data_IF_311089425913
#
_entry.id   IF_311089425913
#
_cell.length_a   1.000
_cell.length_b   1.000
_cell.length_c   1.000
_cell.angle_alpha   90.00
_cell.angle_beta   90.00
_cell.angle_gamma   90.00
#
_symmetry.space_group_name_H-M   'P 1'
#
loop_
_entity.id
_entity.type
_entity.pdbx_description
1 polymer ?
#
# COMPACT_ATOMS: atom_id res chain seq x y z
N UNK A 1 13.14 3.40 20.23
CA UNK A 1 12.27 4.56 20.41
C UNK A 1 10.54 4.01 20.24
N UNK A 2 10.21 3.28 19.32
CA UNK A 2 8.68 2.84 18.23
C UNK A 2 7.93 2.39 19.70
N UNK A 3 9.05 0.80 20.79
CA UNK A 3 8.36 0.25 21.95
C UNK A 3 8.67 0.76 22.97
N UNK A 4 9.31 1.96 23.05
CA UNK A 4 9.74 2.42 24.16
C UNK A 4 8.45 3.36 24.60
N UNK A 5 8.02 4.03 23.21
CA UNK A 5 6.56 5.19 23.53
C UNK A 5 5.43 4.94 22.99
N UNK A 6 4.99 3.55 22.37
CA UNK A 6 3.95 2.53 22.40
C UNK A 6 3.83 3.31 20.83
N UNK A 7 4.89 3.45 19.85
CA UNK A 7 4.51 4.15 18.59
C UNK A 7 4.31 3.18 17.70
N UNK A 8 3.84 3.04 16.35
CA UNK A 8 3.75 2.39 15.50
C UNK A 8 5.16 2.85 14.27
N UNK A 9 4.79 1.52 13.56
CA UNK A 9 6.57 2.22 12.73
C UNK A 9 5.94 1.72 11.01
N UNK A 10 6.51 2.48 10.18
CA UNK A 10 6.57 2.55 8.95
C UNK A 10 7.94 1.49 8.81
N UNK A 11 8.26 0.56 8.25
CA UNK A 11 9.41 -0.07 8.27
C UNK A 11 9.36 -0.26 6.26
N UNK A 12 10.30 0.55 5.49
CA UNK A 12 10.83 1.02 4.64
C UNK A 12 11.37 -0.21 3.84
N UNK A 13 11.57 -1.05 2.59
CA UNK A 13 11.70 -2.39 2.17
C UNK A 13 12.91 -1.47 1.65
N UNK A 14 13.94 -1.02 2.46
CA UNK A 14 15.32 -1.01 1.85
C UNK A 14 16.27 -1.32 2.84
N UNK A 15 17.67 -1.83 2.10
CA UNK A 15 18.74 -2.27 3.16
C UNK A 15 19.52 -1.24 2.74
N UNK A 16 21.31 -1.49 3.15
CA UNK A 16 22.32 -0.08 3.31
C UNK A 16 22.77 -0.28 2.09
N UNK A 17 22.39 -1.58 0.85
CA UNK A 17 22.94 -1.25 -0.28
C UNK A 17 21.95 -0.39 -1.35
N UNK A 18 20.74 -0.15 -0.85
CA UNK A 18 19.98 0.94 -1.25
C UNK A 18 18.04 0.56 -1.63
N UNK A 19 17.57 0.92 -3.01
CA UNK A 19 16.66 0.91 -3.79
C UNK A 19 16.73 -0.58 -4.07
N UNK A 20 15.68 -1.50 -3.79
CA UNK A 20 15.68 -2.79 -4.24
C UNK A 20 15.90 -3.22 -5.66
N UNK A 21 16.34 -3.72 -6.18
CA UNK A 21 16.52 -4.14 -7.90
C UNK A 21 15.40 -4.76 -8.63
N UNK A 22 14.47 -5.52 -7.87
CA UNK A 22 13.24 -6.06 -7.88
C UNK A 22 12.41 -6.47 -7.15
N UNK A 23 11.23 -7.55 -7.21
CA UNK A 23 10.60 -7.75 -6.10
C UNK A 23 10.76 -9.08 -5.54
N UNK A 24 11.38 -9.88 -5.91
CA UNK A 24 11.48 -10.76 -4.99
C UNK A 24 12.84 -10.35 -3.73
N UNK A 25 14.15 -9.36 -4.19
CA UNK A 25 15.25 -8.53 -3.15
C UNK A 25 14.16 -7.78 -2.41
N UNK A 26 12.91 -7.09 -3.01
CA UNK A 26 11.82 -6.85 -1.49
C UNK A 26 10.87 -7.43 -0.90
N UNK A 27 10.88 -8.55 -1.15
CA UNK A 27 10.40 -9.38 -0.16
C UNK A 27 11.26 -9.71 0.83
N UNK A 28 12.70 -10.52 0.11
CA UNK A 28 13.53 -11.01 1.58
C UNK A 28 14.17 -9.83 2.47
N UNK A 29 13.65 -8.34 1.61
CA UNK A 29 14.37 -7.43 2.90
C UNK A 29 13.13 -7.03 3.85
N UNK A 30 11.59 -7.19 2.96
CA UNK A 30 11.08 -7.23 4.11
C UNK A 30 10.70 -8.40 5.21
N UNK A 31 10.70 -9.19 5.06
CA UNK A 31 11.23 -10.61 5.83
C UNK A 31 12.11 -10.14 6.57
N UNK A 32 12.94 -9.95 6.40
CA UNK A 32 14.20 -9.53 7.46
C UNK A 32 13.49 -8.46 8.43
N UNK A 33 13.14 -7.02 7.97
CA UNK A 33 12.99 -6.47 8.32
C UNK A 33 11.93 -6.40 9.61
N UNK A 34 10.63 -6.96 9.58
CA UNK A 34 9.71 -7.54 9.80
C UNK A 34 9.82 -8.43 10.79
N UNK A 35 10.57 -9.76 10.61
CA UNK A 35 11.27 -10.24 11.81
C UNK A 35 11.97 -9.37 12.93
N UNK A 36 13.22 -8.77 12.14
CA UNK A 36 13.92 -7.63 13.61
C UNK A 36 13.39 -7.07 14.11
N UNK A 37 12.13 -6.78 13.99
CA UNK A 37 11.05 -5.44 14.54
C UNK A 37 10.09 -6.20 15.71
N UNK A 38 9.94 -7.58 15.04
CA UNK A 38 9.00 -8.65 16.24
C UNK A 38 10.15 -9.11 17.17
N UNK A 39 11.39 -9.25 16.84
CA UNK A 39 12.33 -9.91 17.47
C UNK A 39 13.16 -8.37 18.24
N UNK A 40 12.67 -7.41 18.06
CA UNK A 40 13.26 -6.09 18.88
C UNK A 40 11.97 -5.26 19.94
N UNK A 41 10.85 -6.79 19.67
CA UNK A 41 9.32 -6.14 20.67
C UNK A 41 8.33 -5.28 19.94
N UNK A 42 8.15 -5.28 19.03
CA UNK A 42 7.34 -4.50 18.25
C UNK A 42 6.15 -5.69 18.11
N UNK A 43 4.79 -5.16 18.28
CA UNK A 43 3.98 -6.19 17.79
C UNK A 43 3.43 -6.05 16.36
N UNK A 44 2.82 -6.97 15.73
CA UNK A 44 3.06 -7.14 14.07
C UNK A 44 1.95 -6.32 14.12
N UNK A 45 0.73 -5.45 14.35
CA UNK A 45 -0.65 -4.86 14.55
C UNK A 45 0.17 -3.68 14.39
N UNK A 46 1.51 -3.15 14.15
CA UNK A 46 2.29 -1.83 14.39
C UNK A 46 3.02 -1.67 13.61
N UNK A 47 3.48 -2.57 12.87
CA UNK A 47 4.45 -2.67 12.12
C UNK A 47 3.35 -2.44 10.12
N UNK A 48 3.94 -1.54 9.73
CA UNK A 48 3.60 -0.76 8.44
C UNK A 48 4.28 -1.15 7.44
N UNK A 49 4.73 -2.22 6.90
CA UNK A 49 6.00 -2.66 5.74
C UNK A 49 5.41 -1.63 4.43
N UNK A 50 6.28 -1.05 3.94
CA UNK A 50 6.11 -0.12 2.69
C UNK A 50 7.62 -0.40 1.41
N UNK A 51 6.87 -1.59 0.23
CA UNK A 51 7.49 -1.47 -0.99
C UNK A 51 8.26 -0.89 -1.53
N UNK A 52 8.07 0.65 -0.96
CA UNK A 52 8.65 1.86 -2.18
C UNK A 52 8.37 1.24 -3.24
N UNK A 53 7.31 2.00 -3.18
CA UNK A 53 6.97 2.52 -4.98
C UNK A 53 7.71 3.46 -5.96
N UNK A 54 8.47 2.65 -7.22
CA UNK A 54 8.96 3.45 -7.81
C UNK A 54 8.19 3.91 -8.79
N UNK A 55 8.54 4.67 -9.51
CA UNK A 55 8.02 5.91 -10.67
C UNK A 55 7.73 4.58 -12.14
N UNK A 56 6.59 4.22 -12.55
CA UNK A 56 6.21 3.44 -13.54
C UNK A 56 6.65 4.14 -15.15
N UNK A 57 7.15 5.09 -14.69
CA UNK A 57 8.16 5.70 -16.15
C UNK A 57 9.55 5.55 -15.85
N UNK A 58 10.25 4.88 -14.89
CA UNK A 58 11.53 4.78 -14.89
C UNK A 58 11.28 3.12 -15.45
N UNK A 59 10.80 2.01 -14.59
CA UNK A 59 10.83 0.78 -14.84
C UNK A 59 9.00 0.27 -14.60
N UNK A 60 8.60 -0.24 -15.66
CA UNK A 60 7.24 -0.55 -15.35
C UNK A 60 7.04 -1.79 -14.69
N UNK A 61 8.11 -2.75 -14.96
CA UNK A 61 7.90 -4.39 -14.10
C UNK A 61 8.30 -3.83 -12.64
N UNK A 62 8.73 -2.99 -11.81
CA UNK A 62 8.73 -3.05 -10.57
C UNK A 62 7.48 -2.48 -10.18
N UNK A 63 6.20 -1.42 -10.94
CA UNK A 63 5.25 -1.45 -10.81
C UNK A 63 4.20 -2.77 -10.50
N UNK A 64 4.73 -3.80 -11.47
CA UNK A 64 3.80 -4.61 -11.27
C UNK A 64 4.51 -5.41 -10.15
N UNK A 65 5.66 -5.59 -9.95
CA UNK A 65 6.40 -6.73 -9.18
C UNK A 65 6.03 -6.20 -7.91
N UNK A 66 5.55 -4.89 -7.17
CA UNK A 66 5.18 -4.33 -5.95
C UNK A 66 3.63 -5.20 -5.93
N UNK A 67 2.65 -5.33 -7.01
CA UNK A 67 1.68 -5.65 -6.59
C UNK A 67 1.81 -7.37 -6.01
N UNK A 68 3.06 -8.27 -6.61
CA UNK A 68 3.22 -9.64 -6.15
C UNK A 68 4.04 -9.13 -4.92
N UNK A 69 4.83 -8.17 -4.18
CA UNK A 69 5.35 -8.61 -3.16
C UNK A 69 4.54 -8.24 -1.79
N UNK A 70 3.29 -7.51 -2.33
CA UNK A 70 2.31 -6.40 -1.21
C UNK A 70 1.69 -8.07 -1.17
N UNK A 71 1.40 -8.91 -2.17
CA UNK A 71 0.54 -10.22 -1.82
C UNK A 71 1.39 -11.09 -0.68
N UNK A 72 2.57 -11.66 -1.47
CA UNK A 72 3.41 -12.25 -0.79
C UNK A 72 3.97 -11.87 0.36
N UNK A 73 3.70 -10.74 1.14
CA UNK A 73 3.81 -10.18 2.43
C UNK A 73 2.33 -10.02 3.58
N UNK A 74 1.53 -10.16 2.68
CA UNK A 74 0.16 -10.01 3.32
C UNK A 74 0.08 -11.86 3.79
N UNK A 75 0.25 -12.65 3.18
CA UNK A 75 0.45 -13.81 2.70
C UNK A 75 0.80 -14.83 4.01
N UNK A 76 2.13 -14.37 3.96
CA UNK A 76 3.34 -14.79 4.89
C UNK A 76 2.96 -13.68 6.69
N UNK A 77 2.63 -12.67 6.73
CA UNK A 77 2.57 -11.89 7.65
C UNK A 77 0.81 -11.52 7.94
N UNK A 78 0.14 -12.32 7.95
CA UNK A 78 -1.25 -11.43 8.65
C UNK A 78 -1.38 -10.63 9.49
N UNK A 79 -0.68 -10.77 10.67
CA UNK A 79 -0.71 -9.71 11.67
C UNK A 79 -0.02 -8.37 10.87
N UNK A 80 0.56 -8.23 9.95
CA UNK A 80 1.55 -6.65 9.89
C UNK A 80 0.30 -6.09 9.25
N UNK A 81 0.35 -4.87 8.81
CA UNK A 81 0.11 -3.94 7.58
C UNK A 81 0.71 -3.36 6.54
N UNK A 82 0.09 -3.15 5.63
CA UNK A 82 1.58 -2.95 4.00
C UNK A 82 0.74 -1.58 4.00
N UNK A 83 1.52 -0.47 3.72
CA UNK A 83 1.43 0.86 3.42
C UNK A 83 2.00 1.03 2.26
N UNK A 84 1.71 2.42 1.76
CA UNK A 84 2.79 3.02 0.69
C UNK A 84 2.73 4.44 0.56
N UNK A 85 3.42 4.88 -0.27
CA UNK A 85 3.16 6.59 -1.26
C UNK A 85 2.76 6.28 -2.51
N UNK A 86 1.32 6.79 -2.39
CA UNK A 86 0.85 6.29 -3.59
C UNK A 86 1.49 6.63 -5.00
N UNK A 87 1.49 8.43 -4.97
CA UNK A 87 1.93 9.35 -5.76
C UNK A 87 2.97 9.20 -6.73
N UNK A 88 4.07 8.80 -6.06
CA UNK A 88 5.23 7.96 -6.74
C UNK A 88 5.10 7.05 -8.26
N UNK A 89 4.59 6.58 -8.05
CA UNK A 89 3.88 5.64 -9.21
C UNK A 89 3.90 6.42 -10.39
N UNK A 90 3.15 7.54 -10.14
CA UNK A 90 2.68 8.29 -11.72
C UNK A 90 4.10 9.36 -12.05
N UNK A 91 4.90 9.49 -11.14
CA UNK A 91 6.42 10.77 -11.34
C UNK A 91 6.43 10.77 -12.31
N UNK A 92 7.02 11.61 -13.35
CA UNK A 92 6.96 11.89 -14.64
C UNK A 92 6.33 11.52 -16.07
N UNK A 93 5.47 11.14 -15.47
CA UNK A 93 3.88 10.40 -16.22
C UNK A 93 3.06 11.44 -16.74
N UNK A 94 2.49 12.04 -18.02
CA UNK A 94 1.02 12.49 -17.79
C UNK A 94 -0.26 11.67 -17.57
N UNK A 95 -0.66 12.75 -17.11
CA UNK A 95 -2.53 12.08 -16.64
C UNK A 95 -2.33 11.50 -15.43
N UNK A 96 -1.81 11.88 -14.25
CA UNK A 96 -1.09 11.05 -13.01
C UNK A 96 -1.88 10.65 -12.12
N UNK A 97 -3.39 11.21 -12.13
CA UNK A 97 -4.00 11.00 -11.48
C UNK A 97 -4.93 9.69 -11.80
N UNK A 98 -5.22 9.40 -13.07
CA UNK A 98 -5.25 7.95 -13.34
C UNK A 98 -4.68 7.17 -12.98
N UNK A 99 -3.49 6.88 -13.04
CA UNK A 99 -2.51 5.99 -12.93
C UNK A 99 -2.42 5.74 -11.08
N UNK A 100 -2.32 6.71 -10.56
CA UNK A 100 -2.21 6.51 -9.08
C UNK A 100 -4.08 5.88 -8.65
N UNK A 101 -5.08 6.26 -9.27
CA UNK A 101 -6.24 5.89 -8.69
C UNK A 101 -6.41 4.24 -9.36
N UNK A 102 -6.37 3.81 -10.79
CA UNK A 102 -5.92 2.60 -10.67
C UNK A 102 -4.70 1.60 -10.33
N UNK A 103 -3.84 2.25 -10.08
CA UNK A 103 -2.97 1.50 -8.98
C UNK A 103 -3.31 1.13 -7.57
N UNK A 104 -4.28 2.17 -7.13
CA UNK A 104 -4.49 2.14 -5.82
C UNK A 104 -5.51 0.78 -5.77
N UNK A 105 -6.74 0.61 -6.82
CA UNK A 105 -7.44 -0.20 -6.85
C UNK A 105 -6.83 -1.53 -6.76
N UNK A 106 -5.59 -1.54 -7.58
CA UNK A 106 -4.76 -2.86 -7.57
C UNK A 106 -4.19 -3.02 -6.55
N UNK A 107 -3.81 -2.44 -5.93
CA UNK A 107 -3.02 -2.21 -4.34
C UNK A 107 -4.15 -3.02 -3.65
N UNK A 108 -5.29 -2.47 -3.14
CA UNK A 108 -6.21 -2.94 -2.54
C UNK A 108 -6.42 -4.24 -2.61
N UNK A 109 -6.67 -4.66 -3.84
CA UNK A 109 -6.85 -5.81 -4.48
C UNK A 109 -5.46 -7.13 -4.16
N UNK A 110 -4.27 -6.52 -4.45
CA UNK A 110 -3.64 -7.49 -3.48
C UNK A 110 -3.02 -7.25 -2.50
N UNK A 111 -3.68 -6.53 -1.11
CA UNK A 111 -3.82 -6.45 0.42
C UNK A 111 -3.48 -5.67 0.67
N UNK A 112 -2.96 -4.23 0.23
CA UNK A 112 -3.05 -2.80 0.92
C UNK A 112 -3.89 -2.62 1.91
N UNK A 113 -3.66 -2.24 3.06
CA UNK A 113 -4.25 -1.63 4.11
C UNK A 113 -4.63 0.07 4.34
N UNK A 114 -3.01 0.60 3.49
CA UNK A 114 -3.41 2.08 3.85
C UNK A 114 -2.22 2.68 3.02
N UNK A 115 -2.50 4.01 2.78
CA UNK A 115 -2.04 4.71 1.63
C UNK A 115 -1.34 6.11 1.94
N UNK A 116 -0.75 6.63 2.17
CA UNK A 116 -0.44 8.04 1.87
C UNK A 116 -0.68 8.61 0.57
N UNK A 117 -1.82 9.11 0.52
CA UNK A 117 -2.63 9.55 -0.69
C UNK A 117 -3.06 11.25 -0.44
N UNK A 118 -3.54 11.93 -1.84
CA UNK A 118 -4.50 12.85 -1.82
C UNK A 118 -5.75 12.79 -1.08
N UNK A 119 -6.67 13.19 -0.09
CA UNK A 119 -7.37 12.82 0.10
C UNK A 119 -8.74 13.82 -0.27
N UNK A 120 -8.13 14.71 -0.79
CA UNK A 120 -9.18 15.50 -1.40
C UNK A 120 -9.75 15.03 -3.17
N UNK A 121 -8.85 14.36 -3.80
CA UNK A 121 -9.31 14.00 -4.92
C UNK A 121 -10.25 13.19 -4.84
N UNK A 122 -11.40 13.61 -5.65
CA UNK A 122 -12.98 12.88 -5.78
C UNK A 122 -12.95 11.38 -6.18
N UNK A 123 -12.06 11.63 -7.17
CA UNK A 123 -12.39 10.68 -8.39
C UNK A 123 -11.37 9.11 -7.77
N UNK A 124 -10.05 9.37 -7.10
CA UNK A 124 -9.44 8.84 -6.05
C UNK A 124 -10.03 8.33 -4.99
N UNK A 125 -10.61 8.84 -4.06
CA UNK A 125 -11.55 8.50 -3.18
C UNK A 125 -12.73 7.79 -3.69
N UNK A 126 -13.52 8.03 -4.90
CA UNK A 126 -14.30 6.98 -5.50
C UNK A 126 -14.12 5.37 -6.03
N UNK A 127 -12.66 5.96 -5.95
CA UNK A 127 -12.35 4.33 -7.10
C UNK A 127 -11.45 3.39 -5.61
N UNK A 128 -11.48 4.20 -4.40
CA UNK A 128 -10.90 3.61 -3.17
C UNK A 128 -12.22 2.68 -2.78
N UNK A 129 -12.90 3.55 -2.70
CA UNK A 129 -14.49 3.08 -2.12
C UNK A 129 -15.00 1.96 -2.83
N UNK A 130 -15.17 2.11 -4.77
CA UNK A 130 -15.59 0.97 -4.70
C UNK A 130 -14.62 -0.03 -4.96
N UNK A 131 -13.22 0.01 -4.69
CA UNK A 131 -11.89 -1.11 -4.50
C UNK A 131 -12.28 -1.99 -3.31
N UNK A 132 -12.48 -1.12 -2.08
CA UNK A 132 -13.01 -1.66 -0.88
C UNK A 132 -13.99 -2.51 -1.17
N UNK A 133 -15.31 -1.87 -1.98
CA UNK A 133 -16.91 -2.85 -2.26
C UNK A 133 -16.51 -4.38 -2.41
N UNK A 134 -15.74 -3.69 -3.67
CA UNK A 134 -15.25 -4.89 -5.06
C UNK A 134 -14.55 -6.21 -3.89
N UNK A 135 -13.56 -5.74 -2.46
CA UNK A 135 -12.34 -6.33 -2.82
C UNK A 135 -13.19 -7.27 -1.08
N UNK A 136 -14.17 -7.10 -1.04
CA UNK A 136 -14.67 -7.77 0.75
C UNK A 136 -14.17 -6.63 1.83
N UNK A 137 -14.22 -5.76 1.87
CA UNK A 137 -13.36 -4.77 2.59
C UNK A 137 -14.71 -3.77 3.34
N UNK A 138 -15.89 -3.79 2.47
CA UNK A 138 -16.99 -3.22 2.86
C UNK A 138 -18.42 -3.50 2.51
N UNK A 139 -18.50 -4.62 4.34
CA UNK A 139 -19.71 -5.22 4.17
C UNK A 139 -20.99 -4.75 4.04
N UNK A 140 -21.31 -5.68 3.07
CA UNK A 140 -22.96 -4.95 2.05
C UNK A 140 -23.06 -3.83 1.43
N UNK A 141 -21.39 -3.36 1.10
CA UNK A 141 -21.57 -2.11 0.41
C UNK A 141 -21.90 -1.20 1.16
N UNK A 142 -21.83 -0.82 2.69
CA UNK A 142 -22.74 -0.42 2.84
C UNK A 142 -22.13 0.96 2.92
N UNK A 143 -20.52 1.12 2.61
CA UNK A 143 -19.83 2.56 2.96
C UNK A 143 -19.41 3.06 1.90
N UNK A 144 -19.80 2.25 0.32
CA UNK A 144 -20.01 2.70 -1.26
C UNK A 144 -21.27 3.10 -0.93
N UNK A 145 -22.68 2.88 -1.13
CA UNK A 145 -23.96 3.46 -1.23
C UNK A 145 -24.31 4.26 0.32
N UNK A 146 -23.68 4.40 0.92
CA UNK A 146 -23.92 5.68 1.74
C UNK A 146 -22.94 7.16 1.29
N UNK A 147 -21.72 6.74 0.32
CA UNK A 147 -21.00 7.39 -0.28
C UNK A 147 -21.89 8.13 -1.41
N UNK A 148 -22.21 7.33 -1.90
CA UNK A 148 -23.24 7.31 -2.98
C UNK A 148 -24.44 8.41 -3.21
N UNK A 149 -25.42 7.71 -1.85
CA UNK A 149 -26.18 8.77 -1.62
C UNK A 149 -26.07 10.13 -1.36
N UNK A 150 -24.75 10.32 -0.49
CA UNK A 150 -24.14 11.83 -0.03
C UNK A 150 -23.74 12.55 -1.26
N UNK A 151 -23.74 12.04 -2.69
CA UNK A 151 -23.24 12.43 -3.36
C UNK A 151 -21.29 12.94 -3.34
N UNK A 152 -20.58 11.89 -2.73
CA UNK A 152 -19.73 12.04 -2.18
C UNK A 152 -18.54 11.02 -3.59
N UNK A 153 -18.99 10.42 -4.34
CA UNK A 153 -18.28 9.90 -4.84
C UNK A 153 -19.00 10.51 -6.62
N UNK A 154 -18.00 10.36 -7.51
CA UNK A 154 -17.58 10.78 -9.12
C UNK A 154 -17.86 9.72 -9.53
N UNK A 155 -18.91 9.71 -10.11
CA UNK A 155 -19.88 8.63 -10.74
C UNK A 155 -20.14 8.54 -12.22
#
# INVERSE_FOLDING_TARGET
MAVKHNASVVALLMDDSGMPEDAAKRIETGRALVKRLVSDGVPQERIFADPLIMPAGVNPALAAGILKAVRELRDEFPGIHITCGLTNVSHGLPARHLLNRTYLAMLIASGLDSAIMDPTDIKLRSALRAALALTDKDPFCSAYIRDYRKNLLDA
#
